data_IF_689453182683
#
_entry.id   IF_689453182683
#
_cell.length_a   1.000
_cell.length_b   1.000
_cell.length_c   1.000
_cell.angle_alpha   90.00
_cell.angle_beta   90.00
_cell.angle_gamma   90.00
#
_symmetry.space_group_name_H-M   'P 1'
#
loop_
_entity.id
_entity.type
_entity.pdbx_description
1 polymer ?
#
# COMPACT_ATOMS: atom_id res chain seq x y z
N UNK A 1 6.79 13.30 17.58
CA UNK A 1 5.35 12.85 17.91
C UNK A 1 4.87 11.35 17.26
N UNK A 2 5.25 10.64 18.02
CA UNK A 2 4.68 8.97 17.42
C UNK A 2 3.11 8.87 17.79
N UNK A 3 2.80 8.33 16.22
CA UNK A 3 0.90 8.54 16.00
C UNK A 3 -0.02 7.96 17.20
N UNK A 4 0.85 6.73 18.26
CA UNK A 4 -0.57 6.24 18.72
C UNK A 4 0.01 6.50 20.42
N UNK A 5 0.89 7.33 20.62
CA UNK A 5 1.16 7.71 22.17
C UNK A 5 -0.16 8.46 22.77
N UNK A 6 -0.97 9.31 22.04
CA UNK A 6 -2.13 9.58 23.26
C UNK A 6 -3.17 8.98 22.95
N UNK A 7 -3.69 7.87 21.97
CA UNK A 7 -4.65 7.24 22.57
C UNK A 7 -4.84 5.60 22.56
N UNK A 8 -3.18 5.13 22.63
CA UNK A 8 -2.85 3.85 23.68
C UNK A 8 -3.08 2.63 22.31
N UNK A 9 -3.98 3.11 21.10
CA UNK A 9 -3.37 2.07 19.60
C UNK A 9 -2.19 1.57 19.75
N UNK A 10 -1.90 0.11 19.15
CA UNK A 10 -0.77 -0.39 18.97
C UNK A 10 -0.46 -0.73 17.96
N UNK A 11 0.88 0.24 17.40
CA UNK A 11 1.77 -0.06 16.23
C UNK A 11 3.12 -0.48 16.02
N UNK A 12 3.49 -1.21 14.80
CA UNK A 12 2.46 -1.60 13.64
C UNK A 12 1.26 -3.06 14.45
N UNK A 13 0.61 -3.54 13.40
CA UNK A 13 -0.60 -4.45 14.04
C UNK A 13 0.48 -5.01 14.08
N UNK A 14 0.03 -6.29 15.29
CA UNK A 14 0.89 -7.37 15.74
C UNK A 14 1.26 -8.53 14.35
N UNK A 15 2.31 -8.93 14.41
CA UNK A 15 3.15 -10.02 13.35
C UNK A 15 3.27 -9.01 11.68
N UNK A 16 3.17 -7.77 12.29
CA UNK A 16 3.38 -6.90 10.95
C UNK A 16 4.94 -5.97 11.33
N UNK A 17 5.97 -6.56 11.81
CA UNK A 17 7.01 -5.84 12.03
C UNK A 17 7.54 -4.75 10.73
N UNK A 18 7.08 -5.60 9.89
CA UNK A 18 7.73 -4.56 8.51
C UNK A 18 7.21 -3.13 8.54
N UNK A 19 6.31 -3.02 8.63
CA UNK A 19 5.51 -1.54 9.22
C UNK A 19 6.21 -0.50 10.32
N UNK A 20 6.86 -1.02 11.24
CA UNK A 20 7.41 -0.08 12.38
C UNK A 20 8.50 0.86 11.75
N UNK A 21 8.78 1.06 10.67
CA UNK A 21 9.64 2.16 10.09
C UNK A 21 8.52 3.43 10.07
N UNK A 22 7.32 2.83 9.67
CA UNK A 22 6.10 3.71 9.35
C UNK A 22 6.13 4.71 10.91
N UNK A 23 6.25 6.09 10.96
CA UNK A 23 5.93 6.64 12.94
C UNK A 23 4.69 7.34 12.13
N UNK A 24 4.05 7.68 11.54
CA UNK A 24 3.04 9.03 11.21
C UNK A 24 2.03 8.05 10.34
N UNK A 25 0.74 8.41 10.94
CA UNK A 25 -0.46 7.76 10.15
C UNK A 25 -0.71 8.56 8.51
N UNK A 26 -0.65 9.75 8.86
CA UNK A 26 -0.55 10.65 7.74
C UNK A 26 0.88 11.11 7.01
N UNK A 27 0.69 11.44 5.55
CA UNK A 27 2.08 11.60 5.10
C UNK A 27 1.54 11.93 3.48
N UNK A 28 2.42 12.96 3.17
CA UNK A 28 1.80 13.82 1.21
C UNK A 28 3.78 13.90 0.94
N UNK A 29 3.45 13.90 0.04
CA UNK A 29 4.89 14.23 -0.63
C UNK A 29 4.80 14.88 -2.27
N UNK A 30 5.33 15.12 -3.05
CA UNK A 30 5.10 15.79 -4.03
C UNK A 30 6.05 15.89 -5.00
N UNK A 31 6.09 16.03 -6.47
CA UNK A 31 7.08 16.26 -7.58
C UNK A 31 6.35 17.15 -8.75
N UNK A 32 7.50 17.99 -8.71
CA UNK A 32 6.78 19.12 -9.51
C UNK A 32 7.34 19.06 -11.07
N UNK A 33 6.85 18.96 -12.33
CA UNK A 33 7.33 18.92 -13.59
C UNK A 33 6.98 20.40 -14.32
N UNK A 34 7.86 21.32 -13.65
CA UNK A 34 8.20 22.17 -14.97
C UNK A 34 7.89 21.85 -16.51
N UNK A 35 7.79 20.74 -17.39
CA UNK A 35 7.18 21.13 -18.61
C UNK A 35 6.17 20.81 -18.39
N UNK A 36 5.40 20.50 -18.00
CA UNK A 36 3.92 20.18 -18.09
C UNK A 36 3.22 21.07 -17.39
N UNK A 37 4.04 21.94 -16.48
CA UNK A 37 3.39 23.03 -15.29
C UNK A 37 2.49 22.29 -14.33
N UNK A 38 2.70 20.95 -14.24
CA UNK A 38 1.91 19.89 -13.02
C UNK A 38 2.69 19.56 -11.76
N UNK A 39 2.14 19.51 -11.27
CA UNK A 39 2.16 19.02 -9.49
C UNK A 39 1.10 17.71 -9.48
N UNK A 40 2.53 16.61 -9.32
CA UNK A 40 1.77 15.21 -8.95
C UNK A 40 2.28 15.28 -7.61
N UNK A 41 0.81 14.29 -6.78
CA UNK A 41 0.79 14.48 -5.31
C UNK A 41 0.60 13.23 -4.79
N UNK A 42 1.29 12.18 -4.14
CA UNK A 42 0.84 11.19 -3.14
C UNK A 42 0.71 11.52 -1.94
N UNK A 43 -0.52 10.93 -1.19
CA UNK A 43 -0.51 10.49 -0.04
C UNK A 43 -0.95 9.54 0.83
N UNK A 44 -0.77 9.07 1.84
CA UNK A 44 -1.42 8.22 2.75
C UNK A 44 -2.11 8.36 3.74
N UNK A 45 -2.68 7.81 4.42
CA UNK A 45 -3.41 7.80 5.67
C UNK A 45 -3.54 5.88 6.01
N UNK A 46 -3.58 6.24 7.51
CA UNK A 46 -3.90 4.81 8.61
C UNK A 46 -4.60 5.45 9.67
N UNK A 47 -5.71 4.85 9.43
CA UNK A 47 -6.98 4.62 10.45
C UNK A 47 -7.10 3.61 11.21
N UNK A 48 -6.96 3.59 12.65
CA UNK A 48 -6.56 2.16 13.38
C UNK A 48 -8.64 2.51 13.52
N UNK A 49 -9.60 1.62 13.03
CA UNK A 49 -10.74 0.96 13.60
C UNK A 49 -11.21 0.19 14.71
N UNK A 50 -11.45 0.59 16.02
CA UNK A 50 -11.22 -0.67 16.96
C UNK A 50 -12.83 -2.04 16.55
N UNK A 51 -12.61 -2.83 16.73
CA UNK A 51 -13.59 -3.45 16.45
C UNK A 51 -13.53 -5.10 18.09
N UNK A 52 -14.37 -4.85 18.31
CA UNK A 52 -15.52 -5.94 19.31
C UNK A 52 -15.31 -6.90 19.36
N UNK A 53 -14.32 -8.04 20.09
CA UNK A 53 -14.84 -9.15 19.55
C UNK A 53 -15.83 -9.78 20.77
N UNK A 54 -16.32 -11.09 20.69
CA UNK A 54 -17.48 -11.58 21.26
C UNK A 54 -17.09 -11.39 22.86
N UNK A 55 -15.19 -12.10 23.54
CA UNK A 55 -15.15 -11.80 24.70
C UNK A 55 -14.93 -10.09 25.29
N UNK A 56 -15.21 -8.95 24.90
CA UNK A 56 -14.94 -7.64 24.98
C UNK A 56 -13.77 -7.31 24.95
N UNK A 57 -12.92 -7.88 23.99
CA UNK A 57 -11.31 -7.92 23.93
C UNK A 57 -11.58 -6.85 22.39
N UNK A 58 -10.65 -5.68 22.94
CA UNK A 58 -10.59 -4.77 22.04
C UNK A 58 -9.64 -5.14 20.76
N UNK A 59 -10.26 -5.44 19.92
CA UNK A 59 -8.99 -5.64 18.47
C UNK A 59 -9.37 -4.50 17.64
N UNK A 60 -8.64 -4.49 16.59
CA UNK A 60 -7.94 -3.10 16.09
C UNK A 60 -8.33 -3.60 14.05
N UNK A 61 -8.81 -3.07 13.60
CA UNK A 61 -8.62 -3.35 11.66
C UNK A 61 -7.82 -1.88 11.32
N UNK A 62 -7.00 -1.77 10.45
CA UNK A 62 -6.11 -0.95 10.03
C UNK A 62 -6.54 -0.63 8.68
N UNK A 63 -7.25 0.54 8.40
CA UNK A 63 -7.53 1.01 7.28
C UNK A 63 -6.67 1.97 6.99
N UNK A 64 -5.73 1.34 5.65
CA UNK A 64 -4.59 1.56 5.24
C UNK A 64 -4.68 2.56 3.19
N UNK A 65 -5.21 4.00 2.84
CA UNK A 65 -5.42 4.46 2.09
C UNK A 65 -4.15 5.54 1.11
N UNK A 66 -4.01 4.85 0.29
CA UNK A 66 -3.11 6.05 -0.79
C UNK A 66 -3.99 6.50 -1.84
N UNK A 67 -3.81 7.41 -2.15
CA UNK A 67 -4.39 8.37 -2.87
C UNK A 67 -3.71 9.59 -3.54
N UNK A 68 -3.83 9.46 -4.50
CA UNK A 68 -3.22 10.57 -5.63
C UNK A 68 -3.65 11.95 -6.07
N UNK A 69 -2.82 13.23 -6.42
CA UNK A 69 -3.89 14.17 -6.95
C UNK A 69 -3.20 14.94 -7.94
N UNK A 70 -3.13 15.35 -8.59
CA UNK A 70 -2.93 16.26 -9.43
C UNK A 70 -3.17 18.27 -9.42
N UNK A 71 -2.63 19.14 -9.45
CA UNK A 71 -2.77 19.96 -9.74
C UNK A 71 -2.02 21.19 -11.37
N UNK A 72 -2.38 21.33 -11.69
CA UNK A 72 -2.17 22.76 -13.13
C UNK A 72 -2.24 23.88 -12.55
N UNK A 73 -1.11 24.36 -13.02
CA UNK A 73 -1.10 26.25 -13.16
C UNK A 73 -2.45 26.39 -13.72
N UNK A 74 -3.26 25.75 -14.70
CA UNK A 74 -4.12 26.36 -14.92
C UNK A 74 -5.64 26.00 -13.89
N UNK A 75 -5.23 25.86 -12.82
CA UNK A 75 -6.02 25.75 -11.76
C UNK A 75 -7.39 24.54 -11.62
N UNK A 76 -6.69 23.58 -12.62
CA UNK A 76 -7.72 22.14 -12.56
C UNK A 76 -6.93 21.09 -11.54
N UNK A 77 -7.74 20.87 -10.63
CA UNK A 77 -7.15 19.80 -9.86
C UNK A 77 -7.78 18.32 -9.39
N UNK A 78 -6.90 17.25 -9.44
CA UNK A 78 -7.82 16.46 -9.96
C UNK A 78 -7.43 15.22 -9.09
N UNK A 79 -8.28 14.48 -8.09
CA UNK A 79 -7.98 13.38 -7.08
C UNK A 79 -8.17 12.06 -7.22
N UNK A 80 -7.16 11.27 -6.94
CA UNK A 80 -7.75 9.50 -7.43
C UNK A 80 -7.27 8.55 -6.73
N UNK A 81 -7.94 7.19 -6.21
CA UNK A 81 -7.95 6.92 -5.64
C UNK A 81 -6.24 6.09 -6.29
N UNK A 82 -4.99 5.11 -5.55
CA UNK A 82 -4.09 4.56 -5.46
C UNK A 82 -4.37 2.97 -5.51
N UNK A 83 -4.64 3.12 -4.03
CA UNK A 83 -4.88 1.53 -3.56
C UNK A 83 -5.53 1.93 -2.04
N UNK A 84 -6.19 1.35 -1.76
CA UNK A 84 -6.75 0.76 -0.33
C UNK A 84 -7.12 -0.18 0.20
N UNK A 85 -6.94 -0.60 1.43
CA UNK A 85 -7.25 -2.03 1.78
C UNK A 85 -7.21 -1.57 3.94
N UNK A 86 -8.01 -2.70 4.29
CA UNK A 86 -8.23 -2.77 5.87
C UNK A 86 -6.90 -3.67 5.98
N UNK A 87 -6.21 -3.86 7.07
CA UNK A 87 -5.47 -5.04 7.44
C UNK A 87 -5.72 -5.39 8.77
N UNK A 88 -5.66 -6.46 9.11
CA UNK A 88 -5.86 -7.17 10.56
C UNK A 88 -4.67 -7.66 11.37
N UNK A 89 -4.51 -7.67 12.68
CA UNK A 89 -3.39 -7.93 13.19
C UNK A 89 -3.19 -9.42 13.24
N UNK A 90 -2.26 -10.22 13.11
CA UNK A 90 -1.35 -11.77 13.04
C UNK A 90 -1.26 -12.51 14.23
N UNK A 91 -2.82 -13.26 14.83
CA UNK A 91 -2.05 -14.19 16.16
C UNK A 91 -0.67 -14.79 16.15
N UNK A 92 0.15 -14.94 16.44
CA UNK A 92 1.60 -15.76 16.60
C UNK A 92 1.21 -16.61 16.61
N UNK A 93 0.11 -17.58 17.13
CA UNK A 93 -0.40 -18.88 16.78
C UNK A 93 -1.37 -19.39 15.74
N UNK A 94 -2.16 -18.47 14.99
CA UNK A 94 -2.79 -18.80 14.17
C UNK A 94 -2.18 -19.50 13.11
N UNK A 95 -2.75 -21.13 13.12
CA UNK A 95 -2.03 -22.13 11.72
C UNK A 95 -3.18 -22.04 10.73
N UNK A 96 -3.95 -20.97 11.14
CA UNK A 96 -5.26 -20.22 10.11
C UNK A 96 -5.01 -19.15 8.56
N UNK A 97 -4.31 -19.75 7.38
CA UNK A 97 -4.27 -18.49 6.21
C UNK A 97 -5.15 -17.90 5.96
N UNK A 98 -5.96 -17.61 6.90
CA UNK A 98 -6.72 -16.57 6.66
C UNK A 98 -6.23 -15.21 5.64
N UNK A 99 -6.70 -14.54 4.44
CA UNK A 99 -6.25 -12.97 4.33
C UNK A 99 -6.40 -12.53 5.58
N UNK A 100 -5.25 -11.72 6.13
CA UNK A 100 -4.81 -10.53 7.03
C UNK A 100 -5.23 -9.51 6.46
N UNK A 101 -5.48 -9.59 5.08
CA UNK A 101 -6.01 -8.00 4.12
C UNK A 101 -7.24 -8.24 3.68
N UNK A 102 -8.25 -7.21 3.35
CA UNK A 102 -9.89 -7.46 3.05
C UNK A 102 -10.21 -6.07 2.97
N UNK A 103 -11.40 -5.61 1.75
CA UNK A 103 -11.59 -4.53 0.63
C UNK A 103 -10.24 -3.85 -0.03
N UNK A 104 -9.55 -5.17 -0.40
CA UNK A 104 -8.41 -4.46 -1.53
C UNK A 104 -9.44 -3.81 -2.54
N UNK A 105 -8.71 -2.17 -2.88
CA UNK A 105 -9.28 -1.81 -3.71
C UNK A 105 -7.71 -1.31 -4.53
N UNK A 106 -7.73 -1.21 -5.93
CA UNK A 106 -6.61 -0.60 -6.79
C UNK A 106 -7.43 0.66 -7.63
N UNK A 107 -6.63 1.43 -7.78
CA UNK A 107 -7.45 2.44 -8.64
C UNK A 107 -9.01 2.51 -8.57
N UNK A 108 -9.60 2.64 -7.16
CA UNK A 108 -11.09 2.72 -6.92
C UNK A 108 -11.73 1.30 -6.97
N UNK A 109 -11.16 -0.07 -7.97
CA UNK A 109 -12.23 -0.64 -8.12
C UNK A 109 -11.74 -2.10 -7.58
N UNK A 110 -12.94 -2.81 -6.53
CA UNK A 110 -12.71 -3.86 -6.06
C UNK A 110 -11.59 -4.64 -6.73
N UNK A 111 -10.42 -5.39 -5.83
CA UNK A 111 -9.44 -6.55 -6.60
C UNK A 111 -9.86 -8.07 -6.07
N UNK A 112 -10.11 -8.64 -6.73
CA UNK A 112 -10.04 -10.47 -5.83
C UNK A 112 -8.87 -10.27 -5.45
N UNK A 113 -9.17 -11.36 -3.79
CA UNK A 113 -7.97 -10.71 -3.11
C UNK A 113 -7.17 -12.64 -2.93
N UNK A 114 -6.10 -13.02 -3.39
CA UNK A 114 -5.64 -14.45 -2.72
C UNK A 114 -4.29 -13.66 -1.94
N UNK A 115 -3.91 -14.74 -1.32
CA UNK A 115 -2.67 -14.70 -0.64
C UNK A 115 -1.13 -13.98 -1.02
N UNK A 116 -1.31 -14.31 -2.21
CA UNK A 116 -0.05 -13.54 -3.23
C UNK A 116 -0.11 -12.51 -2.95
N UNK A 117 -1.10 -12.21 -3.79
CA UNK A 117 -2.13 -10.43 -4.06
C UNK A 117 -1.92 -9.86 -2.92
N UNK A 118 -2.37 -10.43 -1.94
CA UNK A 118 -2.56 -9.30 -0.23
C UNK A 118 -1.48 -9.31 0.04
N UNK A 119 -0.02 -10.20 -0.05
CA UNK A 119 1.28 -10.03 0.62
C UNK A 119 2.00 -9.09 -0.80
N UNK A 120 1.91 -8.80 -2.02
CA UNK A 120 1.95 -7.60 -3.01
C UNK A 120 1.13 -6.65 -2.56
N UNK A 121 0.24 -6.02 -2.58
CA UNK A 121 -0.51 -5.23 -1.86
C UNK A 121 0.10 -4.58 -0.46
N UNK A 122 0.46 -5.46 -0.09
CA UNK A 122 1.12 -4.94 1.69
C UNK A 122 2.88 -4.61 1.11
N UNK A 123 3.31 -5.30 0.25
CA UNK A 123 4.34 -4.83 0.16
C UNK A 123 4.67 -3.10 -0.96
N UNK A 124 3.41 -3.12 -1.82
CA UNK A 124 3.02 -1.73 -2.76
C UNK A 124 2.99 -0.93 -1.55
N UNK A 125 1.91 -1.25 -0.57
CA UNK A 125 1.86 0.10 0.30
C UNK A 125 2.78 0.21 0.98
N UNK A 126 3.47 -0.32 1.50
CA UNK A 126 5.26 -0.12 2.40
C UNK A 126 5.99 0.64 1.74
N UNK A 127 6.16 0.28 0.62
CA UNK A 127 6.83 0.62 -0.66
C UNK A 127 6.53 2.41 -0.68
N UNK A 128 5.13 2.41 -1.08
CA UNK A 128 4.31 3.80 -1.29
C UNK A 128 4.48 4.97 0.16
N UNK A 129 4.48 4.07 1.13
CA UNK A 129 3.92 5.23 2.70
C UNK A 129 5.96 5.63 2.95
N UNK A 130 6.96 4.38 2.43
CA UNK A 130 8.16 4.25 2.73
C UNK A 130 8.76 5.70 1.81
N UNK A 131 8.62 5.94 0.59
CA UNK A 131 8.67 7.02 -0.32
C UNK A 131 7.98 8.10 -0.05
N UNK A 132 6.89 8.09 0.44
CA UNK A 132 5.76 9.26 0.87
C UNK A 132 6.46 9.94 1.76
N UNK A 133 7.12 9.24 3.06
CA UNK A 133 7.87 9.64 4.25
C UNK A 133 8.81 10.25 4.17
N UNK A 134 10.02 9.85 2.81
CA UNK A 134 10.92 10.12 2.32
C UNK A 134 11.13 11.43 1.64
N UNK A 135 9.73 12.11 1.63
CA UNK A 135 8.93 12.91 0.32
C UNK A 135 9.68 12.82 -1.14
N UNK A 136 9.26 11.64 -1.26
CA UNK A 136 9.51 11.49 -2.91
C UNK A 136 7.95 10.97 -3.15
N UNK A 137 7.15 11.44 -4.36
CA UNK A 137 6.43 10.95 -4.96
C UNK A 137 6.86 10.12 -6.15
N UNK A 138 6.52 8.74 -5.79
CA UNK A 138 7.10 7.32 -6.64
C UNK A 138 5.43 7.55 -8.04
N UNK A 139 6.25 7.27 -9.47
CA UNK A 139 5.11 6.71 -10.24
C UNK A 139 4.08 5.65 -9.86
N UNK A 140 3.07 5.77 -9.50
CA UNK A 140 2.23 5.14 -8.79
C UNK A 140 1.89 3.63 -10.02
N UNK A 141 1.24 3.95 -11.25
CA UNK A 141 1.08 3.06 -12.24
C UNK A 141 2.59 2.44 -12.23
N UNK A 142 3.44 2.82 -12.32
CA UNK A 142 4.90 1.76 -12.25
C UNK A 142 5.02 0.88 -11.00
N UNK A 143 4.70 1.67 -9.73
CA UNK A 143 5.05 0.53 -8.56
C UNK A 143 3.75 -0.24 -8.61
N UNK A 144 2.65 -0.13 -9.21
CA UNK A 144 1.37 -0.92 -9.27
C UNK A 144 1.57 -2.22 -9.97
N UNK A 145 2.61 -1.80 -11.29
CA UNK A 145 2.83 -2.62 -12.38
C UNK A 145 4.11 -3.34 -11.64
N UNK A 146 4.94 -3.13 -11.11
CA UNK A 146 6.15 -4.04 -10.49
C UNK A 146 5.29 -4.74 -9.76
N UNK A 147 4.04 -4.62 -8.16
CA UNK A 147 3.75 -5.60 -7.57
C UNK A 147 2.67 -6.44 -8.09
N UNK A 148 2.45 -6.16 -9.76
CA UNK A 148 1.69 -6.73 -10.41
C UNK A 148 -0.02 -7.06 -9.46
N UNK A 149 -0.06 -5.50 -9.61
CA UNK A 149 -1.30 -5.44 -8.91
C UNK A 149 -2.70 -4.57 -9.97
N UNK A 150 -2.01 -4.54 -11.04
CA UNK A 150 -2.54 -3.82 -12.16
C UNK A 150 -4.07 -4.57 -12.19
N UNK A 151 -5.28 -4.05 -12.00
CA UNK A 151 -6.63 -4.36 -12.51
C UNK A 151 -6.90 -4.95 -13.88
N UNK A 152 -5.60 -5.69 -14.19
CA UNK A 152 -6.05 -6.22 -15.66
C UNK A 152 -7.58 -6.83 -15.97
N UNK A 153 -8.38 -5.94 -15.73
CA UNK A 153 -9.98 -6.61 -16.33
C UNK A 153 -9.67 -7.26 -18.02
N UNK A 154 -8.61 -7.67 -18.16
CA UNK A 154 -8.42 -8.57 -19.17
C UNK A 154 -7.87 -9.71 -19.40
N UNK A 155 -7.45 -10.83 -18.19
CA UNK A 155 -6.73 -11.29 -17.80
C UNK A 155 -8.28 -12.46 -17.19
N UNK A 156 -8.89 -13.00 -17.65
CA UNK A 156 -9.39 -14.57 -17.64
C UNK A 156 -8.99 -14.88 -19.07
N UNK A 157 -7.52 -15.07 -19.15
CA UNK A 157 -6.71 -16.27 -19.71
C UNK A 157 -6.62 -17.70 -19.30
N UNK A 158 -7.43 -18.23 -19.62
CA UNK A 158 -7.65 -19.81 -19.81
C UNK A 158 -7.11 -20.45 -18.61
N UNK A 159 -7.48 -21.78 -18.42
CA UNK A 159 -7.76 -22.77 -17.13
C UNK A 159 -5.80 -23.09 -17.36
N UNK A 160 -5.29 -22.96 -18.33
CA UNK A 160 -4.11 -23.99 -18.73
C UNK A 160 -2.66 -23.53 -18.23
N UNK A 161 -2.46 -21.88 -17.85
CA UNK A 161 -1.55 -21.77 -17.49
C UNK A 161 -0.60 -21.68 -15.80
N UNK A 162 -0.39 -23.12 -16.04
CA UNK A 162 0.67 -23.19 -14.28
C UNK A 162 1.27 -21.98 -14.29
N UNK A 163 0.45 -20.63 -13.67
CA UNK A 163 1.69 -19.92 -13.05
C UNK A 163 2.73 -20.20 -12.07
N UNK A 164 4.35 -19.99 -12.96
CA UNK A 164 5.08 -20.44 -12.18
C UNK A 164 5.45 -19.40 -10.96
N UNK A 165 5.62 -19.66 -9.87
CA UNK A 165 5.84 -19.38 -8.80
C UNK A 165 7.28 -18.46 -8.74
N UNK A 166 7.05 -17.72 -8.99
CA UNK A 166 8.17 -16.26 -9.56
C UNK A 166 8.86 -16.40 -7.61
N UNK A 167 9.66 -16.42 -7.22
CA UNK A 167 10.34 -16.50 -5.83
C UNK A 167 10.47 -15.09 -5.40
N UNK A 168 9.98 -15.10 -4.27
CA UNK A 168 10.32 -13.55 -3.82
C UNK A 168 11.12 -12.55 -3.60
N UNK A 169 12.53 -13.59 -4.37
CA UNK A 169 13.88 -12.16 -3.79
C UNK A 169 13.95 -11.90 -4.87
N UNK A 170 13.19 -12.81 -6.53
CA UNK A 170 12.88 -11.91 -7.27
C UNK A 170 12.33 -10.35 -7.26
N UNK A 171 11.53 -10.16 -7.00
CA UNK A 171 10.53 -9.23 -7.09
C UNK A 171 10.91 -7.95 -5.81
N UNK A 172 11.67 -8.74 -4.41
CA UNK A 172 12.69 -7.59 -4.27
C UNK A 172 14.15 -7.23 -4.51
N UNK A 173 14.28 -7.86 -5.26
CA UNK A 173 15.36 -7.74 -6.19
C UNK A 173 15.16 -6.34 -7.01
N UNK A 174 14.05 -6.76 -8.16
CA UNK A 174 13.43 -5.55 -8.59
C UNK A 174 13.18 -4.40 -8.49
N UNK A 175 12.72 -4.34 -7.52
CA UNK A 175 12.05 -3.60 -6.27
C UNK A 175 13.60 -2.66 -5.97
N UNK A 176 14.84 -3.19 -5.29
CA UNK A 176 16.03 -3.06 -5.16
C UNK A 176 16.44 -1.94 -6.35
N UNK A 177 16.75 -3.04 -7.55
CA UNK A 177 17.27 -2.44 -8.64
C UNK A 177 16.56 -0.62 -9.37
N UNK A 178 15.39 -1.08 -8.82
CA UNK A 178 14.59 0.55 -9.56
C UNK A 178 14.94 1.13 -8.36
N UNK A 179 15.09 0.93 -7.01
CA UNK A 179 15.87 2.02 -5.87
C UNK A 179 17.15 2.73 -6.42
N UNK A 180 17.99 1.80 -7.11
CA UNK A 180 19.25 2.27 -7.23
C UNK A 180 18.95 3.08 -8.44
N UNK A 181 18.37 2.86 -9.31
CA UNK A 181 18.35 3.85 -10.22
C UNK A 181 17.87 5.25 -10.14
N UNK A 182 16.82 5.33 -9.04
CA UNK A 182 16.07 6.54 -8.20
C UNK A 182 17.05 7.18 -8.11
N UNK A 183 18.44 6.58 -7.10
CA UNK A 183 19.14 7.63 -6.45
C UNK A 183 20.49 7.76 -7.32
N UNK A 184 20.79 7.75 -8.62
CA UNK A 184 21.82 7.84 -9.15
C UNK A 184 21.28 9.32 -10.15
N UNK A 185 20.23 9.88 -9.73
CA UNK A 185 20.47 11.37 -10.79
C UNK A 185 19.61 12.50 -9.64
#
# INVERSE_FOLDING_TARGET
MYLFSNQGVPWPPAGWKHFSSIKKSCGQSLNKDPETATIVGLSYKIEANPVRLEDDDLSYVYSIVVDGWTYSIQNDSQEYPVMSFNLLSRSEDSTQKLPYLSNLRIQGNASFLNERKAHRAIMAALFFMKQIGRKNAPDYEQILKLYRLENSLNRCDSLENRCKPIALDQIESDACDYMMKIKGD
#
